data_IF_986819231736
#
_entry.id   IF_986819231736
#
_cell.length_a   1.000
_cell.length_b   1.000
_cell.length_c   1.000
_cell.angle_alpha   90.00
_cell.angle_beta   90.00
_cell.angle_gamma   90.00
#
_symmetry.space_group_name_H-M   'P 1'
#
loop_
_entity.id
_entity.type
_entity.pdbx_description
1 polymer ?
#
# COMPACT_ATOMS: atom_id res chain seq x y z
N UNK A 1 20.75 -16.31 -0.45
CA UNK A 1 19.80 -15.58 -1.38
C UNK A 1 18.08 -16.78 -1.49
N UNK A 2 18.15 -18.01 -0.61
CA UNK A 2 16.88 -18.69 -0.74
C UNK A 2 15.82 -17.84 0.83
N UNK A 3 16.45 -17.45 1.89
CA UNK A 3 15.83 -16.75 2.74
C UNK A 3 14.81 -15.92 2.10
N UNK A 4 14.93 -15.00 1.42
CA UNK A 4 14.55 -14.02 0.81
C UNK A 4 12.86 -14.10 0.12
N UNK A 5 13.41 -14.89 -0.93
CA UNK A 5 11.68 -15.20 -1.78
C UNK A 5 11.14 -16.26 -0.87
N UNK A 6 11.17 -16.65 0.00
CA UNK A 6 10.29 -17.81 0.99
C UNK A 6 9.50 -16.22 1.89
N UNK A 7 10.44 -15.22 2.21
CA UNK A 7 9.69 -14.02 3.33
C UNK A 7 9.21 -13.25 2.13
N UNK A 8 9.13 -12.98 0.47
CA UNK A 8 8.47 -12.45 -0.01
C UNK A 8 7.02 -13.51 -0.81
N UNK A 9 7.40 -14.58 -0.67
CA UNK A 9 6.09 -15.48 -0.88
C UNK A 9 5.63 -15.42 0.30
N UNK A 10 5.37 -15.56 2.03
CA UNK A 10 4.73 -15.43 3.13
C UNK A 10 4.17 -13.73 2.82
N UNK A 11 4.83 -13.00 2.14
CA UNK A 11 3.88 -11.81 2.02
C UNK A 11 3.08 -11.44 0.94
N UNK A 12 3.59 -12.16 -0.02
CA UNK A 12 2.25 -11.64 -1.36
C UNK A 12 1.58 -12.54 -1.32
N UNK A 13 1.08 -13.93 -0.90
CA UNK A 13 0.60 -15.19 -1.00
C UNK A 13 -1.08 -14.21 -0.04
N UNK A 14 -0.60 -14.16 1.11
CA UNK A 14 -1.89 -13.69 1.83
C UNK A 14 -2.60 -12.05 1.04
N UNK A 15 -1.69 -11.33 0.51
CA UNK A 15 -2.44 -10.57 0.10
C UNK A 15 -2.94 -10.91 -1.46
N UNK A 16 -2.89 -11.52 -2.14
CA UNK A 16 -3.19 -11.75 -3.26
C UNK A 16 -4.45 -13.18 -3.04
N UNK A 17 -4.40 -13.75 -2.06
CA UNK A 17 -5.62 -14.63 -1.56
C UNK A 17 -6.40 -13.74 -1.41
N UNK A 18 -6.21 -12.40 -0.20
CA UNK A 18 -7.08 -12.17 0.20
C UNK A 18 -8.56 -10.90 -0.88
N UNK A 19 -7.14 -10.43 -2.18
CA UNK A 19 -7.73 -10.04 -3.10
C UNK A 19 -8.67 -10.87 -3.66
N UNK A 20 -8.39 -12.07 -4.02
CA UNK A 20 -9.00 -13.15 -5.35
C UNK A 20 -10.39 -13.28 -4.64
N UNK A 21 -10.27 -13.79 -2.91
CA UNK A 21 -11.36 -13.98 -1.86
C UNK A 21 -12.59 -12.88 -1.95
N UNK A 22 -11.68 -11.62 -2.04
CA UNK A 22 -12.90 -10.20 -1.97
C UNK A 22 -13.40 -9.93 -3.55
N UNK A 23 -12.80 -10.52 -4.36
CA UNK A 23 -13.61 -10.43 -5.78
C UNK A 23 -14.48 -11.27 -6.33
N UNK A 24 -14.20 -12.65 -5.42
CA UNK A 24 -15.08 -13.68 -5.71
C UNK A 24 -16.31 -13.61 -4.88
N UNK A 25 -16.09 -13.02 -3.61
CA UNK A 25 -17.30 -12.82 -3.05
C UNK A 25 -18.08 -11.87 -3.39
N UNK A 26 -17.95 -11.05 -4.68
CA UNK A 26 -18.76 -9.82 -4.91
C UNK A 26 -19.57 -10.78 -5.87
N UNK A 27 -20.39 -10.96 -5.78
CA UNK A 27 -22.05 -12.09 -6.55
C UNK A 27 -22.54 -11.19 -6.94
N UNK A 28 -22.65 -9.21 -6.85
CA UNK A 28 -24.08 -8.52 -7.49
C UNK A 28 -23.98 -8.00 -8.71
N UNK A 29 -22.96 -7.67 -8.67
CA UNK A 29 -22.48 -6.56 -9.73
C UNK A 29 -20.72 -7.04 -10.24
N UNK A 30 -20.17 -7.75 -10.87
CA UNK A 30 -18.73 -7.33 -11.17
C UNK A 30 -18.31 -6.26 -11.76
N UNK A 31 -17.71 -5.83 -11.22
CA UNK A 31 -16.42 -4.66 -11.63
C UNK A 31 -16.01 -4.50 -12.99
N UNK A 32 -16.31 -3.72 -13.36
CA UNK A 32 -15.61 -3.10 -15.06
C UNK A 32 -13.98 -3.71 -14.58
N UNK A 33 -13.55 -4.49 -15.69
CA UNK A 33 -12.08 -4.92 -16.11
C UNK A 33 -11.01 -3.74 -15.94
N UNK A 34 -11.74 -2.20 -16.88
CA UNK A 34 -11.34 -0.93 -16.63
C UNK A 34 -11.22 -0.37 -15.27
N UNK A 35 -11.97 -0.56 -14.42
CA UNK A 35 -11.67 0.42 -13.27
C UNK A 35 -11.21 -0.49 -12.22
N UNK A 36 -10.78 -1.88 -12.50
CA UNK A 36 -9.77 -2.43 -11.60
C UNK A 36 -8.51 -2.17 -12.15
N UNK A 37 -8.20 -2.27 -13.05
CA UNK A 37 -6.78 -1.44 -14.10
C UNK A 37 -6.29 -0.32 -13.63
N UNK A 38 -7.42 0.81 -13.51
CA UNK A 38 -7.41 2.09 -12.72
C UNK A 38 -7.11 2.15 -11.28
N UNK A 39 -7.60 1.33 -10.59
CA UNK A 39 -6.89 0.82 -9.31
C UNK A 39 -6.06 0.65 -9.27
N UNK A 40 -5.21 -0.47 -9.91
CA UNK A 40 -4.27 -1.11 -9.88
C UNK A 40 -3.05 0.34 -10.23
N UNK A 41 -3.44 1.16 -11.10
CA UNK A 41 -2.19 2.34 -11.54
C UNK A 41 -2.36 2.82 -10.16
N UNK A 42 -3.96 3.25 -9.68
CA UNK A 42 -3.44 4.36 -8.37
C UNK A 42 -3.36 3.85 -7.24
N UNK A 43 -2.96 2.80 -7.07
CA UNK A 43 -2.51 1.78 -6.03
C UNK A 43 -0.57 1.86 -6.10
N UNK A 44 0.40 1.70 -7.51
CA UNK A 44 1.22 1.89 -7.98
C UNK A 44 1.41 3.39 -7.61
N UNK A 45 1.18 4.28 -8.11
CA UNK A 45 1.42 5.58 -8.32
C UNK A 45 1.10 6.57 -6.25
N UNK A 46 0.33 5.55 -5.55
CA UNK A 46 -0.27 6.04 -4.34
C UNK A 46 1.52 5.27 -3.44
N UNK A 47 1.83 4.47 -3.67
CA UNK A 47 3.17 3.76 -3.13
C UNK A 47 4.23 4.27 -3.46
N UNK A 48 4.52 5.45 -4.82
CA UNK A 48 5.40 6.07 -5.00
C UNK A 48 5.38 7.42 -4.07
N UNK A 49 3.69 7.59 -3.70
CA UNK A 49 3.37 9.33 -3.20
C UNK A 49 3.72 8.86 -1.71
N UNK A 50 3.41 7.57 -1.09
CA UNK A 50 3.40 7.40 0.00
C UNK A 50 5.19 7.14 0.84
N UNK A 51 6.26 6.86 0.08
CA UNK A 51 7.43 6.46 -0.27
C UNK A 51 7.95 8.11 -0.05
N UNK A 52 7.59 9.50 -0.80
CA UNK A 52 7.96 10.50 -1.04
C UNK A 52 7.50 11.03 0.68
N UNK A 53 6.51 10.77 0.96
CA UNK A 53 5.57 11.62 2.33
C UNK A 53 6.58 10.60 3.52
N UNK A 54 7.05 9.46 3.37
CA UNK A 54 7.37 8.72 4.20
C UNK A 54 9.18 9.41 4.51
N UNK A 55 9.80 9.70 3.37
CA UNK A 55 11.30 10.20 3.11
C UNK A 55 10.89 11.63 3.86
N UNK A 56 9.99 12.60 3.48
CA UNK A 56 10.14 14.00 3.90
C UNK A 56 9.96 13.95 5.50
N UNK A 57 9.34 12.78 5.75
CA UNK A 57 8.49 12.79 7.60
C UNK A 57 9.71 12.48 8.62
N UNK A 58 10.37 11.52 7.63
CA UNK A 58 12.19 11.41 8.28
C UNK A 58 12.61 12.02 8.77
N UNK A 59 12.77 12.92 7.21
CA UNK A 59 14.02 14.13 6.96
C UNK A 59 13.52 15.14 8.22
N UNK A 60 11.96 15.44 8.52
CA UNK A 60 11.40 16.54 9.56
C UNK A 60 11.28 16.02 10.54
N UNK A 61 11.65 14.67 10.94
CA UNK A 61 11.51 14.31 12.27
C UNK A 61 13.00 13.60 12.92
N UNK A 62 13.82 13.83 11.81
CA UNK A 62 15.24 13.75 12.19
C UNK A 62 15.74 15.35 12.94
N UNK A 63 15.16 16.13 12.26
CA UNK A 63 15.26 18.06 13.37
C UNK A 63 15.08 18.03 14.39
N UNK A 64 14.34 17.07 14.86
CA UNK A 64 13.71 16.93 16.13
C UNK A 64 14.07 16.17 17.36
N UNK A 65 14.10 15.20 16.72
CA UNK A 65 14.64 13.61 18.00
C UNK A 65 16.11 12.86 17.08
N UNK A 66 16.77 12.89 18.09
CA UNK A 66 17.55 11.83 17.53
C UNK A 66 17.54 10.93 17.19
N UNK A 67 18.31 10.15 15.75
CA UNK A 67 18.02 9.33 15.23
C UNK A 67 18.06 7.37 16.11
N UNK A 68 18.93 7.71 17.03
CA UNK A 68 19.38 6.71 17.77
C UNK A 68 18.40 6.66 19.33
N UNK A 69 17.25 7.28 18.76
CA UNK A 69 16.35 6.99 20.45
C UNK A 69 14.93 6.35 19.79
N UNK A 70 15.14 5.27 20.88
CA UNK A 70 13.85 4.26 20.54
C UNK A 70 12.52 5.25 20.54
N UNK A 71 11.88 6.59 20.58
CA UNK A 71 11.12 7.28 20.67
C UNK A 71 11.23 7.86 19.16
N UNK A 72 12.50 8.08 18.38
CA UNK A 72 12.42 8.37 17.00
C UNK A 72 11.65 7.04 15.96
N UNK A 73 11.96 5.63 16.54
CA UNK A 73 11.45 4.30 16.07
C UNK A 73 10.09 4.57 15.62
N UNK A 74 9.51 4.80 17.25
CA UNK A 74 7.75 4.44 17.48
C UNK A 74 7.68 5.82 16.62
N UNK A 75 7.67 7.17 16.73
CA UNK A 75 7.54 7.79 15.66
C UNK A 75 7.37 7.71 14.56
N UNK A 76 8.17 7.54 14.08
CA UNK A 76 8.72 7.30 12.64
C UNK A 76 7.38 6.31 11.98
N UNK A 77 7.60 4.91 12.77
CA UNK A 77 6.60 3.77 11.95
C UNK A 77 5.13 4.02 12.68
N UNK A 78 5.12 4.15 13.75
CA UNK A 78 3.16 4.31 14.02
C UNK A 78 2.76 5.88 13.73
N UNK A 79 3.55 6.95 13.16
CA UNK A 79 2.97 8.20 13.05
C UNK A 79 2.79 8.89 11.42
N UNK A 80 4.57 8.49 10.89
CA UNK A 80 4.96 8.80 10.06
C UNK A 80 4.52 8.12 8.76
N UNK A 81 5.23 7.09 9.37
CA UNK A 81 4.81 5.93 8.14
C UNK A 81 2.95 5.20 7.62
N UNK A 82 2.80 5.60 8.91
CA UNK A 82 1.14 4.83 8.98
C UNK A 82 0.18 6.29 8.40
N UNK A 83 0.66 7.27 8.41
CA UNK A 83 -0.22 8.59 8.09
C UNK A 83 0.47 8.72 6.89
N UNK A 84 1.21 8.77 6.22
CA UNK A 84 1.97 8.39 5.10
C UNK A 84 1.21 7.52 3.95
N UNK A 85 0.96 6.18 4.56
CA UNK A 85 0.38 5.09 3.73
C UNK A 85 -1.35 5.36 3.73
N UNK A 86 -1.70 5.80 4.64
CA UNK A 86 -2.91 5.76 4.83
C UNK A 86 -3.87 7.14 3.77
N UNK A 87 -2.93 8.46 4.15
CA UNK A 87 -2.92 9.64 3.23
C UNK A 87 -3.61 9.11 1.68
N UNK A 88 -2.56 8.69 1.51
CA UNK A 88 -2.07 8.06 -0.14
C UNK A 88 -2.80 7.60 -0.61
N UNK A 89 -3.06 6.11 0.68
CA UNK A 89 -4.92 5.54 0.15
C UNK A 89 -5.85 5.90 -0.14
N UNK A 90 -6.04 7.14 0.70
CA UNK A 90 -7.23 7.92 0.87
C UNK A 90 -7.79 8.52 -0.34
N UNK A 91 -6.67 9.42 -0.54
CA UNK A 91 -6.60 10.36 -1.57
C UNK A 91 -6.98 9.98 -3.08
N UNK A 92 -6.08 8.59 -3.27
CA UNK A 92 -6.12 7.69 -4.37
C UNK A 92 -7.89 7.13 -4.56
N UNK A 93 -8.19 6.37 -3.92
CA UNK A 93 -9.14 6.02 -3.27
C UNK A 93 -10.71 6.91 -3.62
N UNK A 94 -10.02 7.73 -2.99
CA UNK A 94 -11.65 9.22 -3.24
C UNK A 94 -11.39 9.31 -4.79
N UNK A 95 -10.59 9.30 -5.02
CA UNK A 95 -10.15 10.40 -6.39
C UNK A 95 -10.88 9.22 -7.49
N UNK A 96 -10.26 8.00 -7.16
CA UNK A 96 -11.03 7.28 -8.49
C UNK A 96 -12.33 6.35 -8.13
N UNK A 97 -12.60 6.38 -7.13
CA UNK A 97 -14.14 5.84 -6.76
C UNK A 97 -15.28 6.95 -6.60
N UNK A 98 -15.05 8.04 -5.88
CA UNK A 98 -16.45 9.14 -5.11
C UNK A 98 -17.06 9.18 -6.26
N UNK A 99 -16.45 10.13 -7.58
CA UNK A 99 -17.45 10.58 -8.88
C UNK A 99 -17.87 9.12 -10.05
N UNK A 100 -17.20 8.23 -9.86
CA UNK A 100 -16.88 6.80 -10.27
C UNK A 100 -18.85 6.44 -10.69
N UNK A 101 -19.73 6.06 -11.59
CA UNK A 101 -21.05 5.31 -11.72
C UNK A 101 -21.32 3.69 -11.14
N UNK A 102 -20.10 3.42 -11.08
CA UNK A 102 -20.13 1.84 -10.78
C UNK A 102 -19.63 1.39 -9.40
N UNK A 103 -19.45 2.75 -8.87
CA UNK A 103 -19.34 2.68 -6.76
C UNK A 103 -21.02 3.00 -6.61
N UNK A 104 -21.96 1.89 -6.75
CA UNK A 104 -23.13 2.00 -6.38
C UNK A 104 -23.63 1.05 -4.84
N UNK A 105 -23.06 -0.04 -4.56
CA UNK A 105 -22.77 -0.63 -3.48
C UNK A 105 -21.42 -0.24 -2.69
N UNK A 106 -21.92 -0.57 -1.26
CA UNK A 106 -21.55 -0.53 0.38
C UNK A 106 -20.11 -1.19 -0.35
N UNK A 107 -20.17 -2.94 -1.00
CA UNK A 107 -19.49 -3.73 -0.68
C UNK A 107 -17.96 -3.12 -1.91
N UNK A 108 -18.33 -2.48 -2.93
CA UNK A 108 -17.18 -1.74 -3.76
C UNK A 108 -16.36 -1.04 -3.23
N UNK A 109 -16.51 -0.65 -1.88
CA UNK A 109 -15.90 0.36 -1.74
C UNK A 109 -14.55 -0.72 -0.65
N UNK A 110 -15.09 -1.85 0.04
CA UNK A 110 -14.32 -2.76 0.27
C UNK A 110 -13.07 -3.28 -0.73
N UNK A 111 -14.08 -3.65 -1.79
CA UNK A 111 -13.38 -4.30 -3.05
C UNK A 111 -11.91 -3.57 -3.63
N UNK A 112 -12.32 -1.64 -3.85
CA UNK A 112 -11.52 -1.21 -4.25
C UNK A 112 -10.74 -1.17 -3.10
N UNK A 113 -10.89 -1.10 -1.38
CA UNK A 113 -9.94 -0.38 -0.73
C UNK A 113 -8.80 -1.77 -0.57
N UNK A 114 -9.10 -2.84 -0.34
CA UNK A 114 -8.44 -4.04 -0.63
C UNK A 114 -7.15 -4.11 -1.85
N UNK A 115 -8.22 -3.84 -3.09
CA UNK A 115 -7.09 -4.02 -4.04
C UNK A 115 -5.81 -3.13 -4.25
N UNK A 116 -6.62 -2.01 -3.54
CA UNK A 116 -5.43 -0.50 -4.12
C UNK A 116 -4.13 -0.74 -2.59
N UNK A 117 -4.57 -1.27 -1.29
CA UNK A 117 -3.95 -1.95 0.03
C UNK A 117 -2.90 -2.73 -0.71
N UNK A 118 -3.73 -3.87 -1.62
CA UNK A 118 -2.43 -5.07 -1.86
C UNK A 118 -1.30 -4.51 -2.86
N UNK A 119 -2.05 -3.77 -4.00
CA UNK A 119 -0.85 -3.09 -4.76
C UNK A 119 0.06 -2.38 -3.86
N UNK A 120 -0.38 -1.44 -2.93
CA UNK A 120 0.38 -0.74 -2.17
C UNK A 120 2.08 -1.72 -1.06
N UNK A 121 0.90 -2.22 -0.32
CA UNK A 121 1.75 -3.63 0.15
C UNK A 121 3.20 -4.55 -0.81
N UNK A 122 2.12 -4.96 -1.59
CA UNK A 122 3.42 -4.67 -2.60
C UNK A 122 4.36 -4.61 -3.36
N UNK A 123 3.93 -3.25 -3.82
CA UNK A 123 5.36 -2.00 -4.12
C UNK A 123 6.15 -1.82 -2.75
N UNK A 124 5.61 -1.90 -1.37
CA UNK A 124 6.47 -1.74 -0.37
C UNK A 124 7.08 -2.92 -0.31
N UNK A 125 7.10 -4.03 -0.26
CA UNK A 125 7.89 -5.44 -0.01
C UNK A 125 9.08 -5.66 -1.39
N UNK A 126 8.28 -5.02 -2.21
CA UNK A 126 9.40 -5.15 -3.45
C UNK A 126 11.02 -4.42 -3.32
N UNK A 127 9.91 -3.05 -3.15
CA UNK A 127 11.56 -2.17 -2.66
C UNK A 127 11.98 -2.18 -1.22
N UNK A 128 11.44 -2.50 -0.30
CA UNK A 128 12.22 -2.98 0.80
C UNK A 128 13.17 -4.38 0.32
N UNK A 129 12.92 -5.48 -0.19
CA UNK A 129 13.52 -6.71 -0.49
C UNK A 129 15.04 -6.11 -1.52
N UNK A 130 15.01 -5.27 -2.77
CA UNK A 130 15.49 -4.78 -3.29
C UNK A 130 16.91 -3.56 -2.57
N UNK A 131 16.09 -2.78 -1.43
CA UNK A 131 17.05 -2.21 -0.64
C UNK A 131 18.17 -3.64 -0.12
N UNK A 132 17.53 -4.42 0.83
CA UNK A 132 18.18 -5.79 1.61
C UNK A 132 19.36 -6.51 0.37
N UNK A 133 18.79 -6.70 -0.80
CA UNK A 133 19.88 -7.46 -1.77
C UNK A 133 21.22 -6.36 -2.37
N UNK A 134 20.94 -4.89 -1.98
CA UNK A 134 21.84 -4.36 -2.89
C UNK A 134 22.57 -3.87 -1.54
N UNK A 135 22.12 -3.85 0.20
CA UNK A 135 23.06 -3.61 1.31
C UNK A 135 23.86 -5.15 1.56
N UNK A 136 23.36 -5.62 0.69
CA UNK A 136 24.60 -7.35 0.76
C UNK A 136 25.98 -7.18 -0.20
N UNK A 137 25.78 -6.16 -1.07
CA UNK A 137 26.99 -6.15 -2.10
C UNK A 137 28.08 -5.14 -1.68
#
# INVERSE_FOLDING_TARGET
>A
MMYNWILILAAVIPAVFLMVKVYRSDRIEKESGYLLRKLVVAGIISTLLALVEEKVGEWLLSCFVPENTWLYQIILYFVIVAIAEESSKYIFLKKQTWDNPEFNCKYDGVVYAVLLHSVLHFGKISTMCYHMAFQQL
#
